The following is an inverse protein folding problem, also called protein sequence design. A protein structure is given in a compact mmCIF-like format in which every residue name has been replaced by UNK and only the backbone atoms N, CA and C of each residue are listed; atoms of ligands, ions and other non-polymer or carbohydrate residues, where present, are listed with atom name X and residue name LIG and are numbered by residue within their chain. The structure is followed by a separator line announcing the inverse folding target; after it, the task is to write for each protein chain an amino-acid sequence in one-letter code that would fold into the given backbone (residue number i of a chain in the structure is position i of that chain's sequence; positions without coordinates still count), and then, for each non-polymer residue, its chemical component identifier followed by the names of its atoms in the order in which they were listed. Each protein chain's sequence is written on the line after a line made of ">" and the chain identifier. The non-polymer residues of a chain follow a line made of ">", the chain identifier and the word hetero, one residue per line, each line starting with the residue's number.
data_IF_756186965957
#
_entry.id   IF_756186965957
#
_cell.length_a   1.000
_cell.length_b   1.000
_cell.length_c   1.000
_cell.angle_alpha   90.00
_cell.angle_beta   90.00
_cell.angle_gamma   90.00
#
_symmetry.space_group_name_H-M   'P 1'
#
loop_
_entity.id
_entity.type
_entity.pdbx_description
1 polymer ?
#
# COMPACT_ATOMS: atom_id res chain seq x y z
N UNK A 1 -18.63 -0.35 0.45
CA UNK A 1 -20.05 -0.04 1.13
C UNK A 1 -21.22 0.33 -0.23
N UNK A 2 -21.53 1.89 -0.98
CA UNK A 2 -22.46 1.88 -1.30
C UNK A 2 -22.38 0.92 -3.05
N UNK A 3 -21.22 0.54 -3.15
CA UNK A 3 -21.16 -0.37 -4.60
C UNK A 3 -21.82 -2.05 -4.00
N UNK A 4 -21.19 -2.15 -2.90
CA UNK A 4 -21.80 -3.51 -2.39
C UNK A 4 -23.69 -3.62 -1.68
N UNK A 5 -24.09 -2.27 -0.78
CA UNK A 5 -24.90 -2.08 -0.18
C UNK A 5 -25.68 -1.12 -1.61
N UNK A 6 -26.30 -1.36 -2.20
CA UNK A 6 -27.29 0.31 -3.05
C UNK A 6 -28.11 0.59 -2.29
N UNK A 7 -28.96 0.29 -1.02
CA UNK A 7 -29.47 1.55 -0.53
C UNK A 7 -29.18 1.83 0.89
N UNK A 8 -27.74 1.76 0.87
CA UNK A 8 -26.56 2.50 1.56
C UNK A 8 -26.96 4.05 1.31
N UNK A 9 -27.83 4.76 1.86
CA UNK A 9 -27.73 6.31 1.85
C UNK A 9 -27.06 6.99 2.54
N UNK A 10 -26.72 6.64 3.72
CA UNK A 10 -25.59 7.31 4.33
C UNK A 10 -24.25 7.49 3.22
N UNK A 11 -23.70 5.78 2.59
CA UNK A 11 -22.99 6.24 1.91
C UNK A 11 -23.02 6.68 0.67
N UNK A 12 -23.67 6.55 0.22
CA UNK A 12 -24.87 7.41 -1.09
C UNK A 12 -24.24 9.41 -0.93
N UNK A 13 -24.94 9.68 0.56
CA UNK A 13 -24.47 11.29 1.05
C UNK A 13 -22.87 11.58 0.59
N UNK A 14 -22.29 10.84 1.10
CA UNK A 14 -20.93 11.02 1.77
C UNK A 14 -19.96 11.17 -0.23
N UNK A 15 -20.53 9.56 -0.89
CA UNK A 15 -19.53 9.73 -1.97
C UNK A 15 -19.67 10.70 -3.22
N UNK A 16 -21.31 10.84 -3.20
CA UNK A 16 -21.79 11.82 -4.27
C UNK A 16 -21.11 12.82 -4.40
N UNK A 17 -20.90 13.56 -3.67
CA UNK A 17 -19.79 15.10 -3.93
C UNK A 17 -18.78 14.96 -3.66
N UNK A 18 -17.84 13.46 -3.37
CA UNK A 18 -16.20 13.68 -3.36
C UNK A 18 -15.87 12.43 -4.00
N UNK A 19 -14.80 13.17 -5.49
CA UNK A 19 -14.44 13.90 -5.22
C UNK A 19 -15.73 15.05 -6.07
N UNK A 20 -15.78 16.47 -5.81
CA UNK A 20 -16.50 17.59 -6.36
C UNK A 20 -17.22 17.23 -7.71
N UNK A 21 -18.67 16.61 -8.17
CA UNK A 21 -19.14 16.24 -9.16
C UNK A 21 -19.97 17.31 -9.82
N UNK A 22 -20.18 18.67 -8.83
CA UNK A 22 -21.07 19.47 -9.42
C UNK A 22 -22.92 19.45 -9.01
N UNK A 23 -22.84 18.48 -8.05
CA UNK A 23 -23.40 17.89 -7.14
C UNK A 23 -23.42 18.57 -6.21
N UNK A 24 -24.65 19.65 -5.57
CA UNK A 24 -24.59 20.48 -4.43
C UNK A 24 -25.79 20.12 -3.77
N UNK A 25 -25.12 20.59 -2.09
CA UNK A 25 -26.01 19.90 -0.91
C UNK A 25 -27.58 19.80 -0.96
N UNK A 26 -28.49 20.91 -1.78
CA UNK A 26 -29.31 21.24 -2.37
C UNK A 26 -30.21 20.39 -3.08
N UNK A 27 -29.50 19.74 -4.29
CA UNK A 27 -30.04 18.61 -5.10
C UNK A 27 -29.61 17.53 -3.72
N UNK A 28 -28.83 17.36 -3.28
CA UNK A 28 -28.66 15.81 -2.28
C UNK A 28 -30.00 15.86 -1.75
N UNK A 29 -29.70 16.84 -0.68
CA UNK A 29 -31.53 16.64 0.31
C UNK A 29 -32.72 16.92 -0.61
N UNK A 30 -32.71 17.33 -2.09
CA UNK A 30 -33.57 16.87 -2.56
C UNK A 30 -34.49 15.61 -3.44
N UNK A 31 -32.99 14.41 -3.50
CA UNK A 31 -32.53 13.29 -4.06
C UNK A 31 -33.36 12.85 -2.69
N UNK A 32 -32.76 12.96 -1.34
CA UNK A 32 -33.50 12.01 -0.34
C UNK A 32 -35.01 12.05 -0.30
N UNK A 33 -35.46 13.60 -0.09
CA UNK A 33 -36.85 13.91 0.34
C UNK A 33 -37.58 12.88 -1.02
N UNK A 34 -37.04 12.71 -2.63
CA UNK A 34 -37.69 12.15 -3.50
C UNK A 34 -37.63 10.74 -3.11
N UNK A 35 -36.63 10.15 -2.14
CA UNK A 35 -36.12 8.46 -2.07
C UNK A 35 -37.26 8.42 -1.08
N UNK A 36 -37.76 9.02 -0.29
CA UNK A 36 -38.52 8.90 0.59
C UNK A 36 -39.94 8.87 0.63
N UNK A 37 -40.49 10.03 -0.59
CA UNK A 37 -41.64 9.99 -0.91
C UNK A 37 -42.22 8.90 -1.75
N UNK A 38 -41.12 8.33 -2.75
CA UNK A 38 -41.20 6.98 -3.67
C UNK A 38 -40.87 5.80 -3.18
N UNK A 39 -40.60 6.02 -1.97
CA UNK A 39 -40.26 4.51 -0.71
C UNK A 39 -39.07 3.71 -1.74
N UNK A 40 -37.77 4.13 -2.08
CA UNK A 40 -36.52 3.88 -2.75
C UNK A 40 -35.72 4.22 -2.45
N UNK A 41 -34.28 3.62 -2.56
CA UNK A 41 -32.95 4.27 -2.49
C UNK A 41 -32.56 5.55 -2.64
N UNK A 42 -31.70 6.14 -2.05
CA UNK A 42 -31.05 7.87 -2.98
C UNK A 42 -30.62 7.15 -4.41
N UNK A 43 -30.04 6.13 -4.33
CA UNK A 43 -29.44 5.45 -5.78
C UNK A 43 -30.20 5.35 -6.92
N UNK A 44 -31.31 4.60 -6.44
CA UNK A 44 -32.30 4.35 -7.53
C UNK A 44 -33.36 5.77 -7.93
N UNK A 45 -33.55 6.70 -7.49
CA UNK A 45 -33.52 8.02 -7.47
C UNK A 45 -32.59 8.78 -8.66
N UNK A 46 -31.10 8.55 -8.08
CA UNK A 46 -30.14 8.84 -8.70
C UNK A 46 -30.08 8.41 -10.40
N UNK A 47 -30.17 6.75 -10.09
CA UNK A 47 -30.52 6.30 -11.58
C UNK A 47 -32.00 6.94 -12.41
N UNK A 48 -32.84 6.84 -12.16
CA UNK A 48 -34.01 7.44 -12.93
C UNK A 48 -34.02 8.68 -12.65
N UNK A 49 -32.52 9.80 -12.33
CA UNK A 49 -32.85 11.37 -12.43
C UNK A 49 -33.34 12.44 -13.53
N UNK A 50 -33.44 11.46 -14.41
CA UNK A 50 -34.36 12.36 -15.47
C UNK A 50 -35.84 12.50 -15.86
N UNK A 51 -36.50 11.51 -14.87
CA UNK A 51 -37.81 11.53 -14.69
C UNK A 51 -38.11 12.47 -13.84
N UNK A 52 -37.40 13.11 -12.68
CA UNK A 52 -38.13 13.85 -12.10
C UNK A 52 -37.48 15.42 -12.04
N UNK A 53 -38.80 16.14 -12.34
CA UNK A 53 -38.74 17.30 -13.15
C UNK A 53 -37.82 18.19 -12.14
N UNK A 54 -37.76 18.25 -10.70
CA UNK A 54 -37.14 19.00 -9.75
C UNK A 54 -35.55 18.95 -10.19
N UNK A 55 -35.35 17.75 -10.38
CA UNK A 55 -33.27 17.26 -10.99
C UNK A 55 -33.40 17.58 -12.09
N UNK A 56 -34.19 17.97 -13.17
CA UNK A 56 -34.05 18.25 -14.58
C UNK A 56 -32.57 19.16 -14.49
N UNK A 57 -31.81 20.08 -13.84
CA UNK A 57 -30.90 21.10 -14.14
C UNK A 57 -29.20 20.39 -13.71
N UNK A 58 -29.51 18.89 -13.18
CA UNK A 58 -28.87 18.50 -12.05
C UNK A 58 -28.37 16.65 -12.79
N UNK A 59 -29.71 16.61 -13.43
CA UNK A 59 -30.25 14.88 -13.95
C UNK A 59 -28.86 14.54 -15.06
N UNK A 60 -27.93 15.37 -15.52
CA UNK A 60 -26.38 14.34 -16.06
C UNK A 60 -25.79 14.29 -15.22
N UNK A 61 -25.91 14.80 -14.21
CA UNK A 61 -24.70 14.73 -13.45
C UNK A 61 -24.56 12.92 -11.92
N UNK A 62 -26.19 14.09 -12.08
CA UNK A 62 -26.88 12.56 -10.65
C UNK A 62 -26.89 11.42 -11.47
N UNK A 63 -27.12 11.16 -12.34
CA UNK A 63 -27.34 9.25 -13.62
C UNK A 63 -25.88 9.25 -13.80
N UNK A 64 -24.99 10.39 -14.02
CA UNK A 64 -23.48 9.73 -13.89
C UNK A 64 -22.74 9.65 -13.19
N UNK A 65 -23.47 9.85 -11.58
CA UNK A 65 -22.71 9.59 -10.30
C UNK A 65 -23.01 7.55 -10.86
N UNK A 66 -24.58 7.50 -10.76
CA UNK A 66 -25.16 6.27 -10.40
C UNK A 66 -24.54 5.25 -11.38
N UNK A 67 -24.50 5.70 -12.71
CA UNK A 67 -23.60 4.60 -14.06
C UNK A 67 -22.55 4.67 -13.35
N UNK A 68 -21.62 5.42 -12.99
CA UNK A 68 -20.33 5.18 -12.01
C UNK A 68 -20.34 3.78 -11.27
N UNK A 69 -21.13 4.23 -10.01
CA UNK A 69 -21.37 3.07 -9.32
C UNK A 69 -22.33 1.84 -9.94
N UNK A 70 -22.85 1.71 -10.30
CA UNK A 70 -23.39 0.51 -11.30
C UNK A 70 -22.43 -0.01 -11.97
N UNK A 71 -21.50 0.50 -12.77
CA UNK A 71 -20.39 -0.12 -13.16
C UNK A 71 -19.30 -0.69 -12.63
N UNK A 72 -19.13 -0.12 -11.50
CA UNK A 72 -17.92 -0.60 -10.55
C UNK A 72 -18.34 -1.49 -10.12
N UNK A 73 -19.82 -2.01 -9.27
CA UNK A 73 -20.72 -3.05 -9.04
C UNK A 73 -20.25 -3.96 -10.17
N UNK A 74 -21.28 -3.74 -11.85
CA UNK A 74 -21.06 -4.89 -12.46
C UNK A 74 -19.49 -5.69 -12.63
N UNK A 75 -18.51 -4.34 -12.57
CA UNK A 75 -16.99 -4.92 -12.54
C UNK A 75 -16.66 -6.02 -10.95
N UNK A 76 -17.28 -5.88 -10.18
CA UNK A 76 -17.15 -6.38 -8.97
C UNK A 76 -17.54 -8.28 -9.14
N UNK A 77 -18.91 -7.91 -9.83
CA UNK A 77 -19.69 -8.93 -10.20
C UNK A 77 -19.38 -9.70 -10.76
N UNK A 78 -18.59 -8.95 -12.02
CA UNK A 78 -17.87 -10.22 -13.17
C UNK A 78 -16.26 -9.97 -12.93
N UNK A 79 -15.38 -9.67 -11.87
CA UNK A 79 -14.10 -10.11 -11.85
C UNK A 79 -14.00 -11.62 -11.63
N UNK A 80 -13.26 -12.56 -12.47
CA UNK A 80 -12.54 -13.39 -12.03
C UNK A 80 -11.46 -13.53 -11.00
N UNK A 81 -11.51 -14.95 -10.28
CA UNK A 81 -10.16 -14.66 -9.28
C UNK A 81 -9.49 -13.74 -9.45
N UNK A 82 -8.71 -13.74 -10.54
CA UNK A 82 -7.26 -13.28 -10.66
C UNK A 82 -7.38 -11.62 -10.24
N UNK A 83 -8.62 -10.76 -10.43
CA UNK A 83 -8.64 -9.53 -9.72
C UNK A 83 -8.18 -9.64 -7.76
N UNK A 84 -7.27 -8.78 -7.59
CA UNK A 84 -7.57 -8.72 -6.27
C UNK A 84 -8.05 -7.33 -5.63
N UNK A 85 -8.56 -7.67 -4.49
CA UNK A 85 -9.09 -6.57 -3.77
C UNK A 85 -8.39 -5.24 -3.67
N UNK A 86 -7.04 -5.48 -3.61
CA UNK A 86 -6.30 -3.98 -3.92
C UNK A 86 -6.54 -3.40 -5.77
N UNK A 87 -6.49 -4.24 -6.49
CA UNK A 87 -6.45 -3.90 -7.58
C UNK A 87 -8.56 -3.14 -7.95
N UNK A 88 -8.99 -3.68 -7.06
CA UNK A 88 -10.75 -2.96 -6.98
C UNK A 88 -10.70 -1.95 -6.58
N UNK A 89 -9.77 -1.44 -5.36
CA UNK A 89 -9.75 -0.21 -4.46
C UNK A 89 -8.99 0.53 -5.49
N UNK A 90 -8.22 -0.19 -6.27
CA UNK A 90 -7.48 1.40 -7.43
C UNK A 90 -8.02 1.91 -8.12
N UNK A 91 -9.17 0.77 -9.07
CA UNK A 91 -10.35 0.87 -10.24
C UNK A 91 -11.49 2.11 -9.39
N UNK A 92 -11.51 1.78 -8.10
CA UNK A 92 -12.67 3.04 -7.52
C UNK A 92 -11.97 4.15 -7.38
N UNK A 93 -10.89 4.09 -7.08
CA UNK A 93 -9.72 5.60 -7.00
C UNK A 93 -9.64 6.27 -7.72
N UNK A 94 -9.62 5.35 -9.22
CA UNK A 94 -9.11 6.08 -10.62
C UNK A 94 -10.75 6.39 -11.13
N UNK A 95 -11.08 5.68 -11.63
CA UNK A 95 -12.68 5.60 -11.47
C UNK A 95 -14.24 6.82 -10.95
N UNK A 96 -13.75 6.82 -9.85
CA UNK A 96 -14.38 7.85 -8.94
C UNK A 96 -13.56 9.15 -9.31
N UNK A 97 -12.47 9.58 -9.99
CA UNK A 97 -11.43 10.36 -10.02
C UNK A 97 -11.03 11.55 -8.54
N UNK A 98 -11.12 10.02 -7.81
CA UNK A 98 -10.44 10.50 -6.40
C UNK A 98 -8.79 10.90 -6.36
N UNK A 99 -8.40 10.27 -7.07
CA UNK A 99 -6.85 10.32 -7.45
C UNK A 99 -6.36 12.12 -7.73
N UNK A 100 -7.03 11.90 -9.08
CA UNK A 100 -6.35 13.40 -9.66
C UNK A 100 -7.09 14.59 -8.97
N UNK A 101 -8.69 14.31 -8.62
CA UNK A 101 -8.31 15.48 -7.41
C UNK A 101 -7.51 16.14 -6.26
N UNK A 102 -6.79 14.62 -5.73
CA UNK A 102 -6.26 15.11 -4.71
C UNK A 102 -4.68 15.65 -4.81
N UNK A 103 -4.37 14.72 -6.28
CA UNK A 103 -3.39 15.45 -7.15
C UNK A 103 -3.23 16.77 -7.12
N UNK A 104 -4.19 17.35 -8.08
CA UNK A 104 -4.70 18.44 -8.38
C UNK A 104 -4.83 19.66 -7.38
N UNK A 105 -5.26 19.12 -5.92
CA UNK A 105 -4.79 20.03 -5.04
C UNK A 105 -3.47 20.39 -4.42
N UNK A 106 -2.96 18.82 -4.58
CA UNK A 106 -1.62 19.14 -4.27
C UNK A 106 -0.61 20.18 -4.97
N UNK A 107 -1.13 20.10 -6.49
CA UNK A 107 -0.27 20.58 -6.98
C UNK A 107 -0.98 22.89 -6.97
N UNK A 108 -1.68 22.71 -6.30
CA UNK A 108 -2.47 24.08 -6.13
C UNK A 108 -1.83 24.56 -4.68
N UNK A 109 -1.21 23.34 -4.00
CA UNK A 109 -0.34 23.68 -2.57
C UNK A 109 -1.46 23.93 -1.59
N UNK A 110 -2.12 22.71 -1.47
CA UNK A 110 -2.46 22.09 -0.66
C UNK A 110 -1.75 21.09 0.50
N UNK A 111 -1.42 21.51 1.47
CA UNK A 111 -0.27 20.84 2.26
C UNK A 111 -0.85 19.12 3.12
N UNK A 112 -2.34 19.59 2.94
CA UNK A 112 -2.42 17.98 3.24
C UNK A 112 -2.83 17.24 2.44
N UNK A 113 -3.00 17.57 0.74
CA UNK A 113 -2.79 16.14 -0.17
C UNK A 113 -1.97 15.22 -0.18
N UNK A 114 -1.01 15.59 -0.24
CA UNK A 114 0.20 14.46 -0.49
C UNK A 114 0.09 13.68 0.83
N UNK A 115 -0.70 13.79 2.27
CA UNK A 115 -0.83 13.01 3.12
C UNK A 115 -1.64 12.24 2.70
N UNK A 116 -2.99 13.12 2.21
CA UNK A 116 -4.36 12.19 2.43
C UNK A 116 -3.99 11.10 0.65
N UNK A 117 -3.16 11.44 -0.46
CA UNK A 117 -2.77 10.44 -1.32
C UNK A 117 -1.92 8.97 -0.80
N UNK A 118 -0.95 9.31 0.64
CA UNK A 118 -0.24 8.37 1.18
C UNK A 118 -1.26 7.35 1.79
N UNK A 119 -2.00 8.25 2.63
CA UNK A 119 -2.98 7.18 3.64
C UNK A 119 -3.93 6.08 2.55
N UNK A 120 -4.97 6.95 1.19
CA UNK A 120 -5.27 5.88 0.45
C UNK A 120 -4.07 5.01 -0.38
N UNK A 121 -2.39 5.07 -0.76
CA UNK A 121 -1.81 4.21 -0.64
C UNK A 121 -1.63 3.32 0.38
N UNK A 122 -1.37 3.52 1.40
CA UNK A 122 -1.62 2.81 3.05
C UNK A 122 -3.01 1.99 2.58
N UNK A 123 -4.46 2.50 2.52
CA UNK A 123 -5.54 1.60 2.42
C UNK A 123 -4.69 -0.23 1.54
N UNK A 124 -4.75 0.82 0.26
CA UNK A 124 -4.20 -0.37 -0.83
C UNK A 124 -2.81 -1.65 -0.09
N UNK A 125 -2.25 -1.43 1.00
CA UNK A 125 -1.36 -2.37 1.91
C UNK A 125 -2.44 -2.84 2.67
N UNK A 126 -2.90 -2.35 2.98
CA UNK A 126 -3.83 -2.89 4.08
C UNK A 126 -5.12 -4.20 3.31
N UNK A 127 -5.53 -3.56 2.51
CA UNK A 127 -6.08 -4.80 1.25
C UNK A 127 -5.26 -5.78 1.13
N UNK A 128 -4.15 -5.86 0.28
CA UNK A 128 -3.16 -6.70 -0.19
C UNK A 128 -2.63 -7.41 1.44
N UNK A 129 -2.37 -6.94 2.37
CA UNK A 129 -1.93 -7.95 3.60
C UNK A 129 -3.59 -8.59 4.18
N UNK A 130 -5.01 -7.80 4.07
CA UNK A 130 -5.48 -8.64 4.20
C UNK A 130 -5.94 -9.81 3.86
N UNK A 131 -6.01 -9.72 1.95
CA UNK A 131 -6.22 -10.76 1.64
C UNK A 131 -5.05 -11.65 1.02
N UNK A 132 -4.06 -11.47 1.23
CA UNK A 132 -2.81 -12.83 1.83
C UNK A 132 -2.81 -13.51 2.76
N UNK A 133 -3.39 -12.66 4.26
CA UNK A 133 -3.67 -13.39 5.56
C UNK A 133 -5.17 -14.62 5.16
N UNK A 134 -6.13 -13.91 4.59
CA UNK A 134 -7.30 -14.73 4.37
C UNK A 134 -6.86 -16.03 3.20
N UNK A 135 -5.94 -15.78 2.48
CA UNK A 135 -5.54 -16.54 1.44
C UNK A 135 -4.08 -17.68 2.41
N UNK A 136 -3.74 -17.33 3.26
CA UNK A 136 -2.89 -18.15 4.32
C UNK A 136 -3.53 -19.15 5.06
N UNK A 137 -4.60 -18.72 5.48
CA UNK A 137 -5.63 -19.50 6.45
C UNK A 137 -5.90 -21.27 5.96
N UNK A 138 -5.93 -21.06 4.72
CA UNK A 138 -5.72 -22.72 4.35
C UNK A 138 -4.91 -23.36 4.66
N UNK A 139 -3.76 -23.05 4.90
CA UNK A 139 -2.46 -23.58 6.00
C UNK A 139 -2.56 -23.60 7.19
N UNK A 140 -2.22 -24.84 7.87
CA UNK A 140 -2.45 -25.19 8.99
C UNK A 140 -1.54 -23.67 10.19
N UNK A 141 -2.23 -23.10 10.56
CA UNK A 141 -1.24 -22.17 11.72
C UNK A 141 -1.47 -21.01 11.62
N UNK A 142 -2.20 -20.25 10.64
CA UNK A 142 -2.60 -18.75 10.55
C UNK A 142 -3.54 -18.30 11.70
N UNK A 143 -3.21 -17.21 12.44
CA UNK A 143 -4.34 -16.67 13.63
C UNK A 143 -5.30 -17.39 13.57
N UNK A 144 -5.64 -17.81 14.67
CA UNK A 144 -6.89 -17.99 15.89
C UNK A 144 -7.73 -16.85 15.88
N UNK A 145 -8.56 -16.22 14.28
CA UNK A 145 -9.52 -15.14 14.70
C UNK A 145 -10.71 -16.10 14.94
N UNK A 146 -11.55 -15.71 15.93
CA UNK A 146 -12.27 -16.34 16.49
C UNK A 146 -13.45 -16.04 15.91
N UNK A 147 -13.69 -15.71 14.81
CA UNK A 147 -14.86 -14.89 14.07
C UNK A 147 -15.05 -15.64 12.51
N UNK A 148 -14.06 -16.46 12.10
CA UNK A 148 -14.52 -17.03 10.81
C UNK A 148 -14.83 -18.48 11.39
N UNK A 149 -16.46 -18.14 10.83
CA UNK A 149 -17.23 -19.45 10.79
C UNK A 149 -16.61 -20.19 9.39
N UNK A 150 -16.26 -21.64 9.73
CA UNK A 150 -16.06 -22.85 8.59
C UNK A 150 -16.83 -22.39 7.44
N UNK A 151 -18.08 -21.81 7.04
CA UNK A 151 -18.62 -21.71 6.09
C UNK A 151 -17.58 -21.48 5.02
N UNK A 152 -17.38 -22.64 3.86
CA UNK A 152 -17.09 -22.98 2.38
C UNK A 152 -17.64 -21.44 1.63
N UNK A 153 -17.17 -20.23 2.27
CA UNK A 153 -17.30 -19.45 0.78
C UNK A 153 -16.25 -18.98 0.12
N UNK A 154 -16.87 -19.52 -1.00
CA UNK A 154 -16.12 -19.59 -2.28
C UNK A 154 -14.82 -18.13 -2.61
N UNK A 155 -14.15 -17.64 -2.24
CA UNK A 155 -13.34 -16.84 -2.13
C UNK A 155 -13.06 -15.98 -3.51
N UNK A 156 -14.48 -14.95 -4.03
CA UNK A 156 -14.23 -14.30 -4.57
C UNK A 156 -14.38 -12.86 -4.45
N UNK A 157 -13.50 -11.79 -5.26
CA UNK A 157 -13.34 -10.52 -4.92
C UNK A 157 -14.19 -10.08 -4.30
N UNK A 158 -16.30 -10.21 -4.34
CA UNK A 158 -16.92 -9.58 -4.12
C UNK A 158 -17.02 -10.16 -2.70
N UNK A 159 -16.82 -11.48 -1.89
CA UNK A 159 -16.57 -11.72 -0.81
C UNK A 159 -15.34 -11.55 0.32
N UNK A 160 -14.79 -11.23 -0.51
CA UNK A 160 -12.71 -10.01 -0.01
C UNK A 160 -13.21 -9.25 0.75
N UNK A 161 -14.18 -8.45 -0.60
CA UNK A 161 -14.06 -7.07 -0.04
C UNK A 161 -15.65 -7.13 1.50
N UNK A 162 -16.65 -8.35 0.87
CA UNK A 162 -17.58 -7.93 2.36
C UNK A 162 -16.44 -8.18 3.80
N UNK A 163 -15.77 -9.28 3.71
CA UNK A 163 -15.41 -9.41 5.10
C UNK A 163 -14.08 -8.82 5.56
N UNK A 164 -13.47 -7.32 4.42
CA UNK A 164 -12.94 -6.68 4.56
C UNK A 164 -13.67 -5.20 5.69
N UNK A 165 -14.61 -5.22 4.53
CA UNK A 165 -15.83 -3.66 5.18
C UNK A 165 -16.47 -4.44 6.72
N UNK A 166 -16.85 -5.80 7.11
CA UNK A 166 -17.42 -6.16 8.37
C UNK A 166 -15.95 -5.89 8.99
N UNK A 167 -14.68 -6.36 8.98
CA UNK A 167 -13.33 -5.93 9.85
C UNK A 167 -13.46 -4.68 9.96
N UNK A 168 -13.25 -4.08 9.00
CA UNK A 168 -12.74 -2.18 8.96
C UNK A 168 -14.25 -1.99 10.49
N UNK A 169 -15.42 -2.62 10.13
CA UNK A 169 -16.86 -1.71 10.78
C UNK A 169 -16.56 -2.20 12.72
N UNK A 170 -15.52 -3.29 12.95
CA UNK A 170 -15.57 -3.81 14.13
C UNK A 170 -14.66 -3.12 14.99
N UNK A 171 -13.30 -2.92 14.43
CA UNK A 171 -12.30 -1.95 14.96
C UNK A 171 -12.26 -0.58 15.40
N UNK A 172 -13.80 -0.06 14.39
CA UNK A 172 -14.09 1.61 14.84
C UNK A 172 -15.36 1.39 16.21
N UNK A 173 -15.51 0.39 16.40
CA UNK A 173 -16.35 0.50 17.78
C UNK A 173 -15.51 0.06 18.67
N UNK A 174 -14.61 -0.54 18.59
CA UNK A 174 -13.77 -0.34 20.08
C UNK A 174 -12.75 0.22 20.24
N UNK A 175 -13.32 1.87 19.16
CA UNK A 175 -12.49 3.10 19.99
C UNK A 175 -13.69 3.72 20.96
N UNK A 176 -14.27 3.20 21.22
CA UNK A 176 -15.39 3.61 22.40
C UNK A 176 -15.20 3.35 23.68
N UNK A 177 -14.75 4.64 24.13
CA UNK A 177 -14.91 4.95 25.66
C UNK A 177 -14.40 3.65 26.97
N UNK A 178 -13.45 3.38 27.09
CA UNK A 178 -13.05 2.60 28.41
C UNK A 178 -12.31 2.99 29.48
N UNK A 179 -12.16 3.36 30.31
CA UNK A 179 -11.11 4.33 31.32
C UNK A 179 -10.57 3.03 31.89
N UNK A 180 -9.40 1.88 30.64
CA UNK A 180 -8.51 1.12 31.08
C UNK A 180 -7.19 1.95 30.60
N UNK A 181 -6.74 1.81 31.46
CA UNK A 181 -4.94 1.84 30.65
C UNK A 181 -4.34 1.42 29.21
N UNK A 182 -4.92 2.05 28.30
CA UNK A 182 -4.54 1.99 26.95
C UNK A 182 -2.80 2.23 26.31
N UNK A 183 -2.51 1.48 25.74
CA UNK A 183 -0.80 1.84 25.24
C UNK A 183 -1.13 2.92 23.64
N UNK A 184 -0.46 4.04 24.75
CA UNK A 184 -0.70 5.56 23.53
C UNK A 184 -0.18 5.16 22.06
N UNK A 185 -0.35 5.01 21.27
CA UNK A 185 0.08 5.26 20.10
C UNK A 185 0.08 6.54 19.40
N UNK A 186 1.44 7.25 19.28
CA UNK A 186 1.38 8.90 18.59
C UNK A 186 2.62 8.97 17.65
N UNK A 187 2.56 10.32 17.00
CA UNK A 187 3.89 10.77 16.15
C UNK A 187 4.78 11.08 17.30
N UNK A 188 6.11 11.51 17.07
CA UNK A 188 6.91 11.52 17.29
C UNK A 188 6.87 13.47 17.71
N UNK A 189 6.64 14.50 16.97
CA UNK A 189 5.62 15.36 16.79
C UNK A 189 4.83 15.61 18.02
N UNK A 190 3.84 14.63 18.23
CA UNK A 190 2.99 14.80 18.88
C UNK A 190 3.53 14.83 20.50
N UNK A 191 4.48 13.46 20.85
CA UNK A 191 5.08 13.58 21.91
C UNK A 191 5.95 14.60 22.26
N UNK A 192 5.97 15.42 21.85
CA UNK A 192 6.89 16.43 22.45
C UNK A 192 6.58 17.14 23.80
N UNK A 193 6.92 16.70 24.97
CA UNK A 193 6.78 17.80 26.47
C UNK A 193 5.99 16.51 27.02
N UNK A 194 5.86 15.11 26.35
CA UNK A 194 5.36 14.06 26.93
C UNK A 194 6.35 12.98 27.68
N UNK A 195 6.28 12.17 28.51
CA UNK A 195 6.99 11.18 28.90
C UNK A 195 6.72 9.94 29.05
N UNK A 196 7.06 9.12 29.12
CA UNK A 196 6.86 7.66 29.36
C UNK A 196 7.60 6.76 30.11
N UNK A 197 7.33 5.55 30.93
CA UNK A 197 8.46 4.90 31.30
C UNK A 197 9.20 3.97 30.74
N UNK A 198 8.08 3.80 29.30
CA UNK A 198 8.76 2.99 28.13
C UNK A 198 8.17 3.04 27.20
N UNK A 199 8.97 3.77 26.07
CA UNK A 199 8.90 4.11 24.73
C UNK A 199 9.54 2.83 23.80
N UNK A 200 8.47 2.93 22.57
CA UNK A 200 8.73 2.10 21.34
C UNK A 200 8.94 2.53 20.23
N UNK A 201 10.18 3.28 19.50
CA UNK A 201 10.11 3.73 18.81
C UNK A 201 10.33 2.73 17.38
N UNK A 202 9.47 3.20 17.15
CA UNK A 202 9.14 2.11 15.32
C UNK A 202 9.47 2.47 14.10
N UNK A 203 10.34 1.37 13.50
CA UNK A 203 10.36 2.38 11.49
C UNK A 203 11.37 2.62 12.01
N UNK A 204 12.54 2.67 12.60
CA UNK A 204 13.72 3.27 12.58
C UNK A 204 14.74 2.49 11.54
N UNK A 205 14.42 3.03 10.60
CA UNK A 205 14.81 2.52 9.17
C UNK A 205 14.95 4.15 8.27
N UNK A 206 16.39 3.83 7.40
CA UNK A 206 16.54 5.04 6.63
C UNK A 206 14.92 5.04 5.39
N UNK A 207 14.79 6.39 5.20
CA UNK A 207 13.54 6.69 4.07
C UNK A 207 12.64 7.12 4.82
N UNK A 208 12.01 6.14 6.24
CA UNK A 208 11.50 6.56 7.12
C UNK A 208 11.53 7.06 8.02
N UNK A 209 12.71 6.91 8.71
CA UNK A 209 13.09 7.72 10.04
C UNK A 209 14.63 7.91 10.18
N UNK A 210 15.30 8.72 9.33
CA UNK A 210 14.83 9.64 8.90
C UNK A 210 13.89 9.90 7.66
N UNK A 211 12.79 10.73 7.73
CA UNK A 211 11.92 10.62 6.52
C UNK A 211 13.09 10.96 5.17
N UNK A 212 12.99 10.52 3.94
CA UNK A 212 13.14 10.59 2.63
C UNK A 212 12.73 12.61 2.22
N UNK A 213 11.75 12.86 3.01
CA UNK A 213 11.51 13.84 2.49
C UNK A 213 12.81 15.28 3.11
N UNK A 214 13.36 15.19 4.27
CA UNK A 214 14.53 15.50 4.64
C UNK A 214 15.86 16.25 3.71
N UNK A 215 15.72 15.68 2.93
CA UNK A 215 16.67 16.09 1.69
C UNK A 215 16.13 17.41 0.73
N UNK A 216 14.80 17.47 0.85
CA UNK A 216 13.96 18.43 0.48
C UNK A 216 14.53 19.93 1.03
N UNK A 217 15.46 19.99 2.03
CA UNK A 217 15.61 21.02 2.72
C UNK A 217 17.31 20.77 3.05
N UNK A 218 17.85 22.35 3.32
CA UNK A 218 19.17 22.03 3.30
C UNK A 218 19.31 21.14 4.81
N UNK A 219 18.47 21.84 5.83
CA UNK A 219 18.40 21.77 7.24
C UNK A 219 18.00 20.65 7.55
N UNK A 220 16.88 19.80 6.66
CA UNK A 220 16.48 19.04 7.47
C UNK A 220 16.85 17.44 7.70
N UNK A 221 18.05 17.18 6.92
CA UNK A 221 19.12 16.28 7.79
C UNK A 221 18.71 16.53 9.56
N UNK A 222 19.40 17.83 9.99
CA UNK A 222 19.52 18.32 11.33
C UNK A 222 18.36 17.99 12.19
N UNK A 223 16.94 18.36 11.57
CA UNK A 223 15.77 18.69 12.14
C UNK A 223 15.30 17.41 12.15
N UNK A 224 14.95 16.23 11.74
CA UNK A 224 15.21 14.93 11.79
C UNK A 224 16.25 14.33 13.17
N UNK A 225 17.51 15.12 13.23
CA UNK A 225 17.82 14.65 14.26
C UNK A 225 17.59 14.82 15.43
N UNK A 226 17.03 16.44 15.68
CA UNK A 226 16.53 17.14 16.82
C UNK A 226 15.28 15.99 16.87
N UNK A 227 14.26 15.29 16.25
CA UNK A 227 13.33 14.66 16.11
C UNK A 227 13.81 13.46 16.97
N UNK A 228 15.14 12.80 16.34
CA UNK A 228 15.15 11.30 16.96
C UNK A 228 15.78 11.74 18.30
N UNK A 229 16.07 12.72 18.72
CA UNK A 229 16.81 13.43 20.11
C UNK A 229 15.40 13.19 21.05
N UNK A 230 14.30 13.89 20.41
CA UNK A 230 13.07 14.04 21.11
C UNK A 230 12.54 12.79 21.31
N UNK A 231 12.52 11.82 20.30
CA UNK A 231 12.04 10.53 20.54
C UNK A 231 12.90 9.65 21.72
N UNK A 232 13.63 10.06 21.72
CA UNK A 232 14.94 9.40 22.89
C UNK A 232 14.50 9.19 24.25
N UNK A 233 14.62 10.75 24.47
CA UNK A 233 13.92 11.53 25.30
C UNK A 233 12.91 11.98 26.39
N UNK A 234 12.11 11.25 25.42
CA UNK A 234 10.85 10.93 25.71
C UNK A 234 10.74 9.65 26.35
N UNK A 235 11.42 8.41 26.79
CA UNK A 235 12.02 7.43 28.06
C UNK A 235 12.71 7.94 29.07
N UNK A 236 11.87 7.47 30.10
CA UNK A 236 11.88 7.35 31.55
C UNK A 236 13.09 6.12 31.64
N UNK A 237 12.43 4.90 31.43
CA UNK A 237 13.02 3.66 31.93
C UNK A 237 13.79 2.98 30.73
N UNK A 238 12.61 2.46 29.94
CA UNK A 238 13.32 1.70 28.36
C UNK A 238 13.07 2.22 27.35
N UNK A 239 13.88 2.41 26.17
CA UNK A 239 13.58 2.72 24.86
C UNK A 239 13.81 1.39 24.32
N UNK A 240 13.00 0.89 23.55
CA UNK A 240 13.06 0.06 22.95
C UNK A 240 13.01 0.48 21.15
N UNK A 241 13.75 0.77 20.26
CA UNK A 241 13.99 1.04 19.06
C UNK A 241 14.20 -0.10 17.80
N UNK A 242 12.54 -0.53 17.04
CA UNK A 242 12.72 -1.28 16.16
C UNK A 242 12.89 -1.36 14.50
N UNK A 243 13.25 -1.96 13.65
CA UNK A 243 13.53 -1.96 12.66
C UNK A 243 12.94 -3.25 11.91
N UNK A 244 12.12 -3.25 10.42
CA UNK A 244 12.14 -4.10 9.62
C UNK A 244 12.90 -4.15 8.76
N UNK A 245 12.93 -5.58 7.90
CA UNK A 245 14.13 -6.12 6.87
C UNK A 245 13.76 -5.87 5.40
N UNK A 246 11.99 -6.04 6.02
CA UNK A 246 11.32 -5.73 4.87
C UNK A 246 9.76 -4.77 5.12
N UNK A 247 9.60 -3.98 4.52
CA UNK A 247 8.05 -2.95 4.88
C UNK A 247 7.31 -2.91 3.55
N UNK A 248 5.81 -3.35 3.67
CA UNK A 248 4.91 -3.06 2.47
C UNK A 248 4.40 -1.22 3.26
N UNK A 249 4.84 -0.35 2.70
CA UNK A 249 4.55 0.97 2.38
C UNK A 249 3.97 1.04 1.38
N UNK A 250 2.75 2.29 1.51
CA UNK A 250 2.33 2.49 0.49
C UNK A 250 2.05 1.92 -1.12
N UNK A 251 1.79 0.60 -0.89
CA UNK A 251 1.63 -0.46 -1.93
C UNK A 251 3.11 -1.22 -2.61
N UNK A 252 4.27 -0.98 -1.72
CA UNK A 252 4.99 -1.21 -2.45
C UNK A 252 6.19 -1.61 -0.82
N UNK A 253 6.61 -2.97 -1.19
CA UNK A 253 7.73 -3.35 -0.65
C UNK A 253 8.95 -2.77 -0.14
N UNK A 254 9.27 -2.38 0.60
CA UNK A 254 10.31 -1.44 0.66
C UNK A 254 11.24 -2.59 1.45
N UNK A 255 12.41 -2.61 1.44
CA UNK A 255 13.88 -2.64 1.76
C UNK A 255 14.98 -2.24 2.85
N UNK A 256 14.27 -1.33 3.82
CA UNK A 256 15.32 0.01 4.24
C UNK A 256 15.88 -0.78 4.81
N UNK A 257 17.81 -0.02 4.96
CA UNK A 257 19.00 -0.16 5.96
C UNK A 257 18.45 0.58 7.52
N UNK A 258 18.97 -0.09 8.74
CA UNK A 258 18.17 0.41 9.92
C UNK A 258 19.15 1.88 9.96
N UNK A 259 18.11 2.84 10.44
CA UNK A 259 18.48 4.54 10.91
C UNK A 259 20.06 4.38 10.99
N UNK A 260 20.18 6.07 10.39
CA UNK A 260 21.70 6.11 10.71
C UNK A 260 21.68 6.80 12.19
N UNK A 261 20.95 7.29 12.85
CA UNK A 261 20.47 7.69 13.96
C UNK A 261 20.98 6.62 15.30
N UNK A 262 20.17 5.21 14.76
CA UNK A 262 20.76 3.94 16.11
C UNK A 262 22.57 3.89 15.79
N UNK A 263 23.09 4.42 14.84
CA UNK A 263 24.12 3.71 14.31
C UNK A 263 25.21 4.87 15.02
N UNK A 264 24.39 6.22 15.96
CA UNK A 264 25.22 7.68 16.39
C UNK A 264 24.90 7.38 18.13
N UNK A 265 24.04 6.10 18.52
CA UNK A 265 24.09 5.76 19.62
C UNK A 265 25.55 4.38 19.97
N UNK A 266 25.95 4.88 21.47
CA UNK A 266 27.15 4.04 21.26
C UNK A 266 26.80 2.60 21.82
N UNK A 267 27.35 1.85 20.89
CA UNK A 267 27.15 0.33 21.48
C UNK A 267 27.03 -0.21 22.61
N UNK A 268 28.01 0.17 23.44
CA UNK A 268 28.14 -0.53 25.04
C UNK A 268 26.52 0.05 25.65
N UNK A 269 25.75 0.73 25.29
CA UNK A 269 24.37 1.15 25.59
C UNK A 269 23.30 0.16 24.81
N UNK A 270 23.83 -0.47 23.94
CA UNK A 270 22.49 -1.18 23.04
C UNK A 270 22.51 -2.45 22.84
N UNK A 271 21.50 -3.17 23.40
CA UNK A 271 20.86 -4.75 23.53
C UNK A 271 20.56 -4.97 22.51
N UNK A 272 21.34 -5.68 20.98
CA UNK A 272 20.58 -6.16 19.68
C UNK A 272 19.82 -7.19 19.85
N UNK A 273 18.76 -7.43 19.59
CA UNK A 273 17.81 -8.63 19.68
C UNK A 273 17.07 -8.81 18.27
N UNK A 274 16.71 -10.01 18.43
CA UNK A 274 16.28 -10.49 16.62
C UNK A 274 16.46 -11.19 15.84
N UNK A 275 16.12 -11.55 15.08
CA UNK A 275 17.02 -12.39 13.79
C UNK A 275 17.64 -11.15 12.42
N UNK A 276 18.24 -10.40 13.06
CA UNK A 276 18.33 -9.31 11.78
C UNK A 276 19.68 -10.52 11.27
N UNK A 277 19.72 -11.07 9.75
CA UNK A 277 20.35 -11.53 9.12
C UNK A 277 21.84 -11.04 9.47
N UNK A 278 22.87 -11.71 9.96
CA UNK A 278 24.39 -11.22 10.38
C UNK A 278 25.03 -10.26 9.21
N UNK A 279 24.97 -8.92 9.01
CA UNK A 279 25.38 -8.29 8.05
C UNK A 279 26.97 -8.90 8.01
N UNK A 280 27.31 -9.19 6.92
CA UNK A 280 28.66 -9.38 6.48
C UNK A 280 29.28 -8.78 6.67
N UNK A 281 30.51 -7.70 7.20
CA UNK A 281 31.46 -7.02 7.76
C UNK A 281 31.93 -6.69 6.13
N UNK A 282 31.00 -5.35 5.60
CA UNK A 282 31.58 -4.62 4.63
C UNK A 282 33.01 -4.06 5.42
N UNK A 283 33.96 -4.63 5.98
CA UNK A 283 34.96 -3.52 6.33
C UNK A 283 35.79 -3.01 4.96
N UNK A 284 36.16 -1.80 4.84
CA UNK A 284 37.03 -1.15 4.42
C UNK A 284 37.87 -1.48 3.06
N UNK A 285 37.25 -0.82 1.84
CA UNK A 285 38.27 0.40 0.97
C UNK A 285 37.09 1.16 -0.52
N UNK A 286 36.38 1.52 -0.93
CA UNK A 286 36.09 2.37 -1.10
C UNK A 286 35.35 3.61 -1.18
N UNK A 287 36.55 4.81 -1.57
CA UNK A 287 36.10 5.94 -1.40
C UNK A 287 34.91 6.27 -1.72
N UNK A 288 33.39 6.76 -0.85
CA UNK A 288 32.33 6.90 -1.55
C UNK A 288 32.67 8.18 -2.43
N UNK A 289 32.34 7.80 -3.64
CA UNK A 289 31.76 8.98 -4.54
C UNK A 289 30.09 8.73 -4.53
N UNK A 290 29.74 10.00 -3.79
CA UNK A 290 28.59 10.24 -3.75
C UNK A 290 28.09 10.23 -5.31
N UNK A 291 27.11 9.43 -5.65
CA UNK A 291 25.96 9.44 -6.77
C UNK A 291 24.83 8.94 -6.02
N UNK A 292 24.20 9.31 -5.30
CA UNK A 292 22.85 9.10 -5.37
C UNK A 292 21.62 9.28 -6.04
N UNK A 293 21.87 9.05 -7.48
CA UNK A 293 20.68 9.78 -8.57
C UNK A 293 20.40 8.59 -9.40
N UNK A 294 20.89 7.07 -8.77
CA UNK A 294 20.52 6.37 -10.33
C UNK A 294 19.15 4.90 -9.75
N UNK A 295 18.35 5.40 -8.71
CA UNK A 295 17.07 4.47 -8.73
C UNK A 295 15.78 5.40 -8.38
N UNK A 296 15.96 6.41 -8.47
CA UNK A 296 14.75 7.44 -8.84
C UNK A 296 14.29 7.25 -10.61
N UNK A 297 15.17 7.61 -10.90
CA UNK A 297 15.14 7.78 -12.90
C UNK A 297 14.80 6.72 -13.57
N UNK A 298 14.61 4.89 -13.04
CA UNK A 298 14.40 4.34 -13.68
C UNK A 298 12.72 3.76 -14.00
N UNK A 299 12.21 4.42 -12.69
CA UNK A 299 10.73 4.49 -12.57
C UNK A 299 10.01 5.31 -13.15
N UNK A 300 10.38 6.49 -13.02
CA UNK A 300 10.00 7.73 -13.88
C UNK A 300 10.29 7.85 -15.56
N UNK A 301 10.74 7.01 -16.09
CA UNK A 301 10.97 6.81 -17.24
C UNK A 301 10.23 5.25 -17.87
N UNK A 302 9.84 4.43 -17.26
CA UNK A 302 8.81 2.98 -16.66
C UNK A 302 6.96 4.02 -17.00
N UNK A 303 6.83 4.70 -16.87
CA UNK A 303 5.20 5.40 -16.15
C UNK A 303 5.17 6.08 -17.65
N UNK A 304 6.21 7.28 -18.55
CA UNK A 304 5.72 7.89 -19.37
C UNK A 304 5.45 7.53 -20.74
N UNK A 305 5.66 6.55 -20.97
CA UNK A 305 5.77 5.33 -21.82
C UNK A 305 5.01 3.96 -22.72
N UNK A 306 3.90 4.38 -21.38
CA UNK A 306 2.98 3.23 -21.55
C UNK A 306 1.32 3.78 -22.04
N UNK A 307 1.44 4.91 -22.67
CA UNK A 307 0.49 5.49 -23.78
C UNK A 307 1.40 5.87 -24.95
N UNK A 308 1.66 4.89 -25.69
CA UNK A 308 2.54 4.65 -26.55
C UNK A 308 2.62 3.41 -27.41
N UNK A 309 2.47 2.72 -27.87
CA UNK A 309 2.50 1.99 -28.97
C UNK A 309 2.85 0.01 -29.12
N UNK A 310 2.55 -0.84 -29.47
CA UNK A 310 2.78 -1.93 -29.68
C UNK A 310 3.98 -1.74 -29.98
N UNK A 311 5.15 -2.89 -29.41
CA UNK A 311 5.70 -3.76 -30.17
C UNK A 311 7.24 -4.30 -29.45
N UNK A 312 7.31 -5.68 -29.12
CA UNK A 312 8.72 -6.18 -28.20
C UNK A 312 8.54 -7.01 -27.15
N UNK A 313 8.81 -8.06 -27.50
CA UNK A 313 8.65 -8.54 -26.06
C UNK A 313 10.38 -8.14 -25.50
N UNK A 314 10.55 -8.19 -23.64
CA UNK A 314 11.26 -8.45 -23.14
C UNK A 314 11.04 -9.20 -21.71
N UNK A 315 11.64 -10.22 -21.14
CA UNK A 315 12.85 -10.46 -21.28
C UNK A 315 13.02 -11.41 -19.71
N UNK A 316 12.92 -12.55 -19.76
CA UNK A 316 12.79 -13.43 -18.68
C UNK A 316 12.75 -15.11 -19.54
N UNK A 317 12.83 -15.98 -18.69
CA UNK A 317 13.15 -17.11 -19.14
C UNK A 317 12.11 -18.16 -19.01
N UNK A 318 11.57 -18.79 -19.48
CA UNK A 318 10.59 -19.64 -18.94
C UNK A 318 11.00 -21.07 -17.96
N UNK A 319 10.56 -21.10 -16.80
CA UNK A 319 11.46 -21.70 -15.75
C UNK A 319 11.28 -23.94 -16.10
N UNK A 320 10.24 -24.13 -17.13
CA UNK A 320 10.28 -24.90 -18.19
C UNK A 320 11.29 -25.44 -19.52
N UNK A 321 11.81 -24.50 -19.36
CA UNK A 321 13.07 -24.39 -20.25
C UNK A 321 14.64 -24.74 -19.87
N UNK A 322 14.59 -24.44 -18.57
CA UNK A 322 15.50 -24.52 -17.83
C UNK A 322 16.08 -25.48 -16.85
N UNK A 323 17.94 -26.27 -17.58
CA UNK A 323 18.16 -26.90 -16.50
C UNK A 323 19.39 -26.69 -15.88
N UNK A 324 19.48 -27.73 -14.75
CA UNK A 324 21.09 -27.42 -14.07
C UNK A 324 22.21 -27.48 -15.10
N UNK A 325 22.58 -26.92 -15.25
CA UNK A 325 24.13 -27.00 -15.97
C UNK A 325 23.82 -25.78 -17.51
N UNK A 326 22.65 -25.32 -17.69
CA UNK A 326 22.52 -24.37 -18.40
C UNK A 326 23.35 -23.41 -18.39
N UNK A 327 24.00 -22.67 -19.25
CA UNK A 327 24.96 -21.66 -19.31
C UNK A 327 23.84 -20.28 -19.90
N UNK A 328 23.82 -18.96 -18.79
CA UNK A 328 22.94 -18.08 -18.90
C UNK A 328 23.96 -16.90 -18.47
N UNK A 329 23.12 -15.82 -19.56
CA UNK A 329 23.88 -14.68 -19.60
C UNK A 329 23.36 -13.91 -18.82
N UNK A 330 24.33 -12.78 -18.30
CA UNK A 330 23.55 -11.84 -17.07
C UNK A 330 24.11 -10.06 -17.78
N UNK A 331 23.31 -9.22 -18.37
CA UNK A 331 24.02 -8.28 -19.13
C UNK A 331 25.30 -7.50 -18.15
N UNK A 332 24.92 -7.26 -16.87
CA UNK A 332 25.85 -6.90 -16.11
C UNK A 332 27.31 -7.57 -15.55
N UNK A 333 26.93 -9.49 -15.41
CA UNK A 333 28.24 -9.86 -15.04
C UNK A 333 28.20 -11.00 -15.82
N UNK A 334 28.11 -11.29 -17.30
CA UNK A 334 28.73 -11.78 -18.30
C UNK A 334 27.67 -13.05 -17.92
N UNK A 335 28.24 -14.47 -18.42
CA UNK A 335 28.16 -16.10 -18.52
C UNK A 335 28.34 -16.32 -17.55
N UNK A 336 27.31 -16.88 -17.02
CA UNK A 336 27.05 -17.98 -15.54
C UNK A 336 26.76 -19.63 -15.87
N UNK A 337 26.27 -19.74 -15.42
CA UNK A 337 26.25 -21.88 -15.07
C UNK A 337 25.40 -21.78 -13.97
N UNK A 338 24.01 -22.22 -14.27
CA UNK A 338 22.95 -22.57 -13.58
C UNK A 338 23.29 -23.67 -12.22
N UNK A 339 23.85 -23.63 -11.12
CA UNK A 339 24.36 -24.79 -10.29
C UNK A 339 23.28 -25.52 -9.70
N UNK A 340 22.07 -24.58 -9.08
CA UNK A 340 20.53 -25.72 -8.73
C UNK A 340 19.36 -24.68 -9.29
N UNK A 341 18.31 -25.31 -8.98
CA UNK A 341 16.58 -24.73 -9.76
C UNK A 341 15.74 -25.46 -8.22
N UNK A 342 15.15 -24.18 -7.93
CA UNK A 342 14.10 -24.73 -7.06
C UNK A 342 12.53 -23.73 -7.33
N UNK A 343 12.25 -24.69 -7.65
CA UNK A 343 10.21 -24.03 -8.21
C UNK A 343 9.47 -23.72 -7.06
N UNK A 344 8.66 -22.53 -7.64
CA UNK A 344 7.98 -21.59 -6.59
C UNK A 344 7.18 -21.76 -7.02
N UNK A 345 5.76 -21.80 -6.82
CA UNK A 345 4.46 -21.67 -7.06
C UNK A 345 4.13 -20.68 -9.03
N UNK A 346 4.75 -21.64 -10.06
CA UNK A 346 4.58 -21.18 -11.26
C UNK A 346 5.77 -20.68 -11.53
N UNK A 347 7.02 -20.46 -10.93
CA UNK A 347 8.22 -19.88 -11.40
C UNK A 347 9.79 -20.61 -10.87
N UNK A 348 10.70 -20.37 -11.45
CA UNK A 348 11.80 -20.87 -10.40
C UNK A 348 12.76 -19.92 -10.21
N UNK A 349 13.78 -20.16 -9.02
CA UNK A 349 15.00 -19.21 -7.92
C UNK A 349 15.81 -20.19 -8.69
N UNK A 350 16.93 -19.46 -9.50
CA UNK A 350 17.66 -20.13 -10.58
C UNK A 350 19.01 -19.74 -9.70
N UNK A 351 19.83 -20.58 -9.04
CA UNK A 351 21.20 -20.10 -8.43
C UNK A 351 22.48 -20.32 -9.74
N UNK A 352 23.02 -19.41 -10.02
CA UNK A 352 24.05 -19.23 -10.92
C UNK A 352 25.35 -18.82 -10.20
N UNK A 353 26.33 -19.97 -10.94
CA UNK A 353 28.23 -19.29 -10.50
C UNK A 353 28.46 -18.71 -11.99
N UNK A 354 28.87 -17.21 -11.16
CA UNK A 354 29.21 -16.62 -12.23
C UNK A 354 30.68 -16.50 -12.09
N UNK A 355 31.71 -17.20 -12.33
CA UNK A 355 33.14 -17.57 -12.03
C UNK A 355 33.48 -17.69 -11.03
N UNK A 356 32.87 -18.61 -9.41
CA UNK A 356 33.27 -18.92 -9.14
C UNK A 356 32.08 -18.05 -7.71
N UNK A 357 31.46 -17.13 -8.07
CA UNK A 357 30.83 -16.11 -7.66
C UNK A 357 28.95 -16.57 -7.76
N UNK A 358 28.37 -17.15 -6.86
CA UNK A 358 26.68 -17.42 -6.80
C UNK A 358 26.17 -16.20 -6.98
N UNK A 359 25.05 -15.98 -7.45
CA UNK A 359 24.19 -15.43 -7.56
C UNK A 359 22.58 -16.38 -7.39
N UNK A 360 21.38 -15.63 -6.95
CA UNK A 360 20.40 -16.48 -7.09
C UNK A 360 19.32 -14.94 -7.66
N UNK A 361 18.63 -15.62 -9.09
CA UNK A 361 17.56 -15.08 -10.05
C UNK A 361 16.49 -15.73 -9.87
N UNK A 362 15.40 -14.98 -10.33
CA UNK A 362 14.11 -15.57 -10.86
C UNK A 362 13.97 -15.60 -11.51
N UNK A 363 13.42 -16.70 -12.67
CA UNK A 363 13.81 -17.42 -13.78
C UNK A 363 12.62 -16.36 -14.99
N UNK A 364 11.39 -15.83 -14.37
CA UNK A 364 10.40 -15.05 -15.21
C UNK A 364 11.19 -13.53 -15.27
N UNK A 365 11.35 -13.18 -13.96
CA UNK A 365 11.76 -12.16 -13.76
C UNK A 365 13.51 -11.42 -13.96
N UNK A 366 14.31 -12.71 -14.37
CA UNK A 366 15.67 -12.20 -14.62
C UNK A 366 15.72 -11.72 -15.97
N UNK A 367 16.63 -10.76 -16.14
CA UNK A 367 17.52 -10.52 -17.56
C UNK A 367 18.71 -11.19 -17.90
N UNK A 368 18.44 -12.72 -17.39
CA UNK A 368 18.85 -13.43 -18.08
C UNK A 368 18.71 -14.01 -19.72
N UNK A 369 19.59 -14.56 -20.60
CA UNK A 369 19.12 -14.83 -21.94
C UNK A 369 19.82 -16.19 -21.88
N UNK A 370 19.57 -17.42 -22.25
CA UNK A 370 20.32 -18.86 -22.07
C UNK A 370 21.05 -18.26 -23.63
N UNK A 371 22.18 -19.37 -23.87
CA UNK A 371 23.37 -19.10 -24.71
C UNK A 371 23.16 -20.49 -25.40
#
# INVERSE_FOLDING_TARGET
>A
RLIMTPDDDVAFRRAVQVPRRGIGEVTVERINALAGENNVSMLEIARNAGTYEDLSRSAGRVSGFAKLIDGLRAKLEQAESDMTLADFIRLVEHSSGMIAALEEEAERGNAEAPSRLENLQELLSDALEFEANLLREDEEGAFDDPFYEEEEKELTPLTILQSFLERTALYTDQDTEGEEPLVSLMTIHSAKGLEFDVVYLVGAEEGIFPSSRCFESPDGMEEERRLAYVAVTRAKQELLITTATNRLLFGSTQYNIPSRFIESIPQDLMQRRGTAVQQRDYSSTARVRTDHNLFASTFASAFSERIGQSAGKTGGLDPKDLSVGDKVRHANRGIGEIIKINLVSGDAILTIDFDGKTARFMASQSFLTKE
#
